data_IF_951999245606
#
_entry.id   IF_951999245606
#
_cell.length_a   1.000
_cell.length_b   1.000
_cell.length_c   1.000
_cell.angle_alpha   90.00
_cell.angle_beta   90.00
_cell.angle_gamma   90.00
#
_symmetry.space_group_name_H-M   'P 1'
#
loop_
_entity.id
_entity.type
_entity.pdbx_description
1 polymer ?
#
# COMPACT_ATOMS: atom_id res chain seq x y z
N UNK A 1 -11.23 6.66 2.15
CA UNK A 1 -10.28 6.07 1.77
C UNK A 1 -10.25 4.23 1.19
N UNK A 2 -9.97 4.09 0.00
CA UNK A 2 -10.85 2.58 -0.51
C UNK A 2 -9.66 1.80 0.33
N UNK A 3 -8.19 1.86 0.65
CA UNK A 3 -7.30 0.67 0.99
C UNK A 3 -7.58 0.71 2.44
N UNK A 4 -7.94 1.65 2.74
CA UNK A 4 -8.23 1.49 4.90
C UNK A 4 -8.37 0.63 5.28
N UNK A 5 -9.34 -0.16 5.44
CA UNK A 5 -9.73 -1.26 5.44
C UNK A 5 -9.24 -2.56 5.19
N UNK A 6 -7.81 -2.41 4.39
CA UNK A 6 -6.80 -3.23 4.05
C UNK A 6 -6.21 -3.74 5.57
N UNK A 7 -5.89 -5.21 5.34
CA UNK A 7 -5.24 -5.91 6.18
C UNK A 7 -3.73 -5.61 5.81
N UNK A 8 -3.73 -4.45 5.09
CA UNK A 8 -2.24 -3.76 4.44
C UNK A 8 -1.50 -3.07 5.26
N UNK A 9 -0.13 -2.71 4.95
CA UNK A 9 0.59 -1.52 6.06
C UNK A 9 0.58 -0.23 5.53
N UNK A 10 0.10 -0.02 3.71
CA UNK A 10 0.40 1.33 3.21
C UNK A 10 -0.65 2.22 3.89
N UNK A 11 -1.86 1.89 4.35
CA UNK A 11 -2.42 3.52 4.80
C UNK A 11 -2.18 3.57 6.69
N UNK A 12 -1.43 2.47 7.44
CA UNK A 12 -0.41 3.00 8.69
C UNK A 12 1.20 4.00 8.40
N UNK A 13 1.64 3.16 7.29
CA UNK A 13 2.80 4.08 6.74
C UNK A 13 2.41 5.57 6.48
N UNK A 14 1.72 5.63 5.40
CA UNK A 14 0.62 6.70 5.31
C UNK A 14 0.74 8.04 6.55
N UNK A 15 -0.18 7.57 7.68
CA UNK A 15 -0.62 7.97 8.64
C UNK A 15 0.94 8.76 9.35
N UNK A 16 1.36 7.47 9.67
CA UNK A 16 3.16 7.39 10.03
C UNK A 16 3.92 8.72 9.64
N UNK A 17 4.09 8.18 8.37
CA UNK A 17 5.08 9.20 7.55
C UNK A 17 4.14 10.88 7.59
N UNK A 18 3.23 11.27 7.27
CA UNK A 18 2.62 12.28 7.82
C UNK A 18 3.10 12.81 9.07
N UNK A 19 2.49 12.28 10.00
CA UNK A 19 2.73 12.33 11.19
C UNK A 19 4.12 13.09 11.70
N UNK A 20 5.32 11.88 11.50
CA UNK A 20 6.72 12.10 11.70
C UNK A 20 6.92 13.44 11.07
N UNK A 21 6.71 13.76 9.36
CA UNK A 21 7.10 14.74 8.36
C UNK A 21 6.22 15.85 9.64
N UNK A 22 5.39 15.96 9.68
CA UNK A 22 4.63 17.78 10.69
C UNK A 22 5.18 17.43 11.72
N UNK A 23 5.39 16.89 12.67
CA UNK A 23 6.10 16.54 13.85
C UNK A 23 7.31 17.26 14.06
N UNK A 24 8.56 16.62 12.81
CA UNK A 24 9.68 17.06 12.62
C UNK A 24 9.42 18.78 12.23
N UNK A 25 8.53 19.21 11.66
CA UNK A 25 8.44 20.79 10.75
C UNK A 25 7.94 21.72 12.01
N UNK A 26 7.80 21.47 12.76
CA UNK A 26 7.26 22.10 14.17
C UNK A 26 8.30 22.73 14.84
N UNK A 27 8.17 24.30 14.83
CA UNK A 27 9.14 25.31 14.98
C UNK A 27 9.29 24.83 16.52
N UNK A 28 8.54 24.78 17.59
CA UNK A 28 9.02 24.54 18.87
C UNK A 28 8.76 23.00 19.18
N UNK A 29 10.10 22.40 18.77
CA UNK A 29 10.23 20.81 18.82
C UNK A 29 10.46 20.53 20.08
N UNK A 30 9.26 20.34 21.07
CA UNK A 30 8.90 19.85 22.61
C UNK A 30 9.27 18.44 22.30
N UNK A 31 8.94 17.72 23.62
CA UNK A 31 8.77 16.46 24.00
C UNK A 31 7.30 15.86 23.34
N UNK A 32 6.66 16.47 22.93
CA UNK A 32 4.77 16.18 21.99
C UNK A 32 5.73 15.92 20.68
N UNK A 33 6.49 16.86 19.69
CA UNK A 33 6.79 16.90 18.46
C UNK A 33 8.01 15.40 18.26
N UNK A 34 9.09 15.48 19.30
CA UNK A 34 9.99 14.40 19.17
C UNK A 34 9.12 12.80 19.42
N UNK A 35 8.45 12.54 20.69
CA UNK A 35 7.16 11.74 20.25
C UNK A 35 6.66 10.70 19.03
N UNK A 36 5.62 12.40 18.58
CA UNK A 36 5.27 12.57 17.37
C UNK A 36 6.25 11.80 16.17
N UNK A 37 7.35 12.30 16.19
CA UNK A 37 8.41 11.86 15.33
C UNK A 37 8.75 10.20 15.47
N UNK A 38 8.84 9.81 16.36
CA UNK A 38 9.02 8.42 17.07
C UNK A 38 8.44 7.37 16.76
N UNK A 39 7.17 8.09 17.17
CA UNK A 39 5.87 7.11 17.05
C UNK A 39 5.60 6.81 16.01
N UNK A 40 5.89 7.89 14.47
CA UNK A 40 5.36 7.68 13.43
C UNK A 40 6.42 7.12 12.66
N UNK A 41 7.43 7.19 12.70
CA UNK A 41 8.39 6.69 12.22
C UNK A 41 8.59 4.79 12.68
N UNK A 42 8.39 5.33 13.85
CA UNK A 42 7.99 3.51 14.83
C UNK A 42 6.75 2.47 13.60
N UNK A 43 5.88 3.44 13.67
CA UNK A 43 4.42 2.52 12.91
C UNK A 43 5.37 2.60 11.63
N UNK A 44 5.62 3.27 10.51
CA UNK A 44 6.13 3.04 9.07
C UNK A 44 7.37 2.11 9.57
N UNK A 45 8.32 1.90 9.86
CA UNK A 45 8.88 1.22 9.92
C UNK A 45 8.53 -0.37 10.57
N UNK A 46 7.62 -0.18 11.70
CA UNK A 46 7.24 -1.81 11.74
C UNK A 46 6.34 -2.18 10.90
N UNK A 47 5.93 -1.64 10.01
CA UNK A 47 4.70 -1.70 8.94
C UNK A 47 5.24 -2.00 7.65
N UNK A 48 6.62 -1.19 7.27
CA UNK A 48 7.33 -1.41 5.77
C UNK A 48 8.77 -0.78 6.40
N UNK A 49 9.38 -1.90 6.71
CA UNK A 49 10.76 -1.44 7.48
C UNK A 49 11.55 -0.36 5.86
N UNK A 50 11.46 -0.60 4.87
CA UNK A 50 12.40 -0.32 3.72
C UNK A 50 11.77 0.97 3.70
N UNK A 51 10.31 1.13 4.13
CA UNK A 51 9.57 2.60 3.98
C UNK A 51 10.00 3.92 5.03
N UNK A 52 10.08 3.29 6.28
CA UNK A 52 10.82 3.72 6.98
C UNK A 52 12.01 3.99 7.06
N UNK A 53 13.46 3.89 6.38
CA UNK A 53 14.08 3.92 6.06
C UNK A 53 14.36 5.48 4.91
N UNK A 54 13.37 4.99 3.65
CA UNK A 54 13.12 6.11 2.55
C UNK A 54 12.72 7.35 3.17
N UNK A 55 11.88 7.40 4.37
CA UNK A 55 10.87 8.53 4.96
C UNK A 55 12.59 8.89 6.25
N UNK A 56 13.03 8.37 6.63
CA UNK A 56 13.83 9.03 7.64
C UNK A 56 14.66 9.36 6.89
N UNK A 57 15.21 9.03 5.30
CA UNK A 57 16.70 9.64 5.10
C UNK A 57 16.53 11.00 4.58
N UNK A 58 15.69 11.92 4.28
CA UNK A 58 15.08 13.19 4.19
C UNK A 58 15.15 14.11 5.32
N UNK A 59 14.55 13.53 6.56
CA UNK A 59 14.29 14.15 7.75
C UNK A 59 15.65 13.82 8.14
N UNK A 60 16.52 13.24 8.23
CA UNK A 60 18.13 13.10 8.77
C UNK A 60 18.97 13.94 7.86
N UNK A 61 18.97 13.97 6.55
CA UNK A 61 19.38 15.21 6.14
C UNK A 61 18.99 16.60 6.09
N UNK A 62 17.53 16.70 6.77
CA UNK A 62 16.92 18.08 6.68
C UNK A 62 17.79 18.44 8.02
N UNK A 63 17.58 17.53 9.35
CA UNK A 63 18.20 18.04 10.36
C UNK A 63 19.59 18.01 10.65
N UNK A 64 20.61 17.79 9.84
CA UNK A 64 21.89 17.98 9.40
C UNK A 64 22.05 19.12 8.96
N UNK A 65 21.56 19.60 7.58
CA UNK A 65 21.80 20.60 6.41
C UNK A 65 21.18 21.82 6.76
N UNK A 66 20.08 21.88 7.17
CA UNK A 66 18.79 22.70 7.11
C UNK A 66 18.63 23.45 8.38
N UNK A 67 19.74 24.91 8.85
CA UNK A 67 20.20 25.53 10.09
C UNK A 67 18.80 25.60 10.84
N UNK A 68 17.86 26.11 10.55
CA UNK A 68 16.10 26.18 11.09
C UNK A 68 15.80 24.96 11.84
N UNK A 69 16.00 23.51 11.38
CA UNK A 69 16.01 22.00 11.56
C UNK A 69 17.22 21.72 12.32
N UNK A 70 18.17 21.94 12.50
CA UNK A 70 19.17 21.15 13.23
C UNK A 70 18.95 20.94 14.31
N UNK A 71 19.48 19.99 15.06
CA UNK A 71 19.40 19.61 16.47
C UNK A 71 19.35 18.00 16.60
N UNK A 72 20.52 18.40 17.79
CA UNK A 72 20.35 16.72 18.30
C UNK A 72 19.09 15.66 18.71
N UNK A 73 18.11 16.22 19.52
CA UNK A 73 16.71 16.22 19.84
C UNK A 73 16.16 15.65 18.41
N UNK A 74 16.24 16.03 17.36
CA UNK A 74 15.29 15.35 15.83
C UNK A 74 15.82 14.62 15.44
N UNK A 75 17.56 14.75 15.31
CA UNK A 75 18.33 13.39 14.87
C UNK A 75 18.16 12.14 15.64
N UNK A 76 18.09 12.42 17.35
CA UNK A 76 17.87 11.00 18.32
C UNK A 76 16.03 10.22 17.72
N UNK A 77 15.23 11.58 17.76
CA UNK A 77 13.65 11.02 17.65
C UNK A 77 13.97 10.15 16.33
N UNK A 78 14.60 10.61 14.96
CA UNK A 78 14.42 10.14 14.04
C UNK A 78 15.00 8.34 13.73
N UNK A 79 16.26 8.44 14.73
CA UNK A 79 17.01 7.07 14.73
C UNK A 79 16.08 6.59 15.71
N UNK A 80 15.70 7.05 16.68
CA UNK A 80 15.15 5.91 17.73
C UNK A 80 13.46 5.55 17.53
N UNK A 81 12.89 6.25 16.41
CA UNK A 81 11.39 5.98 15.82
C UNK A 81 11.85 4.83 14.80
N UNK A 82 13.06 4.82 14.02
CA UNK A 82 13.73 3.51 13.08
C UNK A 82 13.97 2.40 13.75
N UNK A 83 14.70 2.82 14.46
CA UNK A 83 15.47 1.31 15.44
C UNK A 83 14.02 0.78 15.99
N UNK A 84 13.12 1.59 17.13
CA UNK A 84 12.29 0.72 17.67
C UNK A 84 11.34 0.08 16.68
N UNK A 85 10.89 0.49 15.31
CA UNK A 85 9.90 0.06 14.44
C UNK A 85 10.73 -1.17 13.88
N UNK A 86 12.19 -1.20 13.40
CA UNK A 86 12.82 -2.14 13.04
C UNK A 86 13.30 -2.97 13.94
N UNK A 87 13.32 -2.65 15.07
CA UNK A 87 14.09 -4.40 16.28
C UNK A 87 13.02 -5.40 16.17
N UNK A 88 11.90 -5.62 16.01
CA UNK A 88 11.49 -6.68 15.54
C UNK A 88 11.71 -7.48 14.69
N UNK A 89 11.33 -6.77 13.40
CA UNK A 89 11.89 -7.43 12.05
C UNK A 89 13.40 -6.94 11.95
N UNK A 90 14.21 -7.16 12.71
CA UNK A 90 15.71 -7.77 12.95
C UNK A 90 15.78 -8.53 14.09
N UNK A 91 15.18 -8.82 15.13
CA UNK A 91 15.21 -9.65 15.61
C UNK A 91 14.68 -10.92 15.08
N UNK A 92 13.64 -10.97 14.34
CA UNK A 92 13.05 -12.23 13.36
C UNK A 92 13.82 -12.77 12.48
N UNK A 93 14.82 -11.40 11.64
CA UNK A 93 15.80 -11.70 10.98
C UNK A 93 16.74 -12.86 11.09
N UNK A 94 17.42 -12.30 12.08
CA UNK A 94 18.52 -13.39 13.31
C UNK A 94 17.36 -14.59 13.29
N UNK A 95 16.95 -14.56 14.10
CA UNK A 95 16.08 -15.90 14.59
C UNK A 95 15.59 -16.78 13.54
N UNK A 96 14.66 -16.97 12.79
CA UNK A 96 14.51 -17.42 11.40
C UNK A 96 14.76 -17.33 10.13
N UNK A 97 15.49 -16.65 9.84
CA UNK A 97 15.55 -16.06 8.69
C UNK A 97 17.10 -16.22 8.28
N UNK A 98 18.62 -16.47 9.16
CA UNK A 98 19.77 -16.78 9.25
C UNK A 98 20.54 -15.27 9.00
N UNK A 99 19.62 -14.15 9.17
CA UNK A 99 20.43 -12.83 9.65
C UNK A 99 19.41 -11.44 8.38
N UNK A 100 19.91 -10.95 8.40
CA UNK A 100 18.79 -9.65 7.76
C UNK A 100 18.98 -9.81 5.93
N UNK A 101 20.54 -9.87 5.68
CA UNK A 101 20.39 -10.34 3.90
C UNK A 101 19.74 -11.17 3.77
N UNK A 102 19.74 -12.16 4.06
CA UNK A 102 19.60 -13.77 3.62
C UNK A 102 17.52 -13.15 4.10
N UNK A 103 16.73 -12.65 5.04
CA UNK A 103 15.71 -12.46 5.32
C UNK A 103 15.17 -10.93 3.70
N UNK A 104 15.96 -10.32 3.14
CA UNK A 104 16.06 -9.67 2.53
C UNK A 104 15.88 -10.21 0.94
N UNK A 105 16.96 -10.97 0.60
CA UNK A 105 16.96 -11.84 -0.48
C UNK A 105 15.79 -12.90 -1.10
N UNK A 106 15.44 -13.35 0.64
CA UNK A 106 13.76 -14.04 0.04
C UNK A 106 13.00 -13.38 -0.12
N UNK A 107 12.46 -12.26 0.75
CA UNK A 107 11.84 -11.16 0.59
C UNK A 107 11.48 -10.52 -0.86
N UNK A 108 13.17 -10.00 -1.65
CA UNK A 108 12.98 -9.62 -2.90
C UNK A 108 12.60 -10.82 -4.18
N UNK A 109 12.91 -12.58 -3.83
CA UNK A 109 12.31 -13.42 -4.17
C UNK A 109 11.12 -13.15 -4.39
N UNK A 110 10.17 -13.38 -2.98
CA UNK A 110 9.03 -13.35 -2.73
C UNK A 110 8.06 -12.38 -3.55
N UNK A 111 8.88 -10.73 -3.68
CA UNK A 111 8.56 -9.87 -3.94
C UNK A 111 8.61 -9.42 -5.82
N UNK A 112 8.95 -10.80 -6.39
CA UNK A 112 9.17 -11.05 -7.85
C UNK A 112 10.56 -10.32 -8.54
N UNK A 113 11.39 -10.40 -7.42
CA UNK A 113 12.56 -9.59 -7.53
C UNK A 113 13.33 -7.98 -7.94
N UNK A 114 13.70 -7.49 -6.56
CA UNK A 114 13.49 -6.38 -6.88
C UNK A 114 14.62 -5.80 -7.74
N UNK A 115 14.70 -5.17 -8.57
CA UNK A 115 15.69 -4.71 -9.67
C UNK A 115 15.70 -3.47 -10.00
N UNK A 116 16.79 -2.69 -9.85
CA UNK A 116 16.55 -1.62 -11.16
C UNK A 116 15.78 -2.09 -12.28
N UNK A 117 14.34 -1.05 -12.21
CA UNK A 117 13.56 -1.00 -13.19
C UNK A 117 12.46 -0.11 -13.66
N UNK A 118 12.39 0.56 -14.69
CA UNK A 118 11.29 1.95 -14.40
C UNK A 118 10.10 1.37 -14.51
N UNK A 119 9.17 1.35 -13.17
CA UNK A 119 7.90 0.80 -13.22
C UNK A 119 6.71 1.88 -13.24
N UNK A 120 7.10 2.97 -13.97
CA UNK A 120 5.83 4.06 -14.64
C UNK A 120 4.37 3.26 -15.29
N UNK A 121 5.13 2.54 -16.37
CA UNK A 121 4.08 2.22 -16.97
C UNK A 121 3.09 1.70 -16.23
N UNK A 122 3.59 0.45 -15.33
CA UNK A 122 2.76 -0.89 -14.41
C UNK A 122 2.03 0.15 -13.53
N UNK A 123 2.57 1.43 -13.22
CA UNK A 123 1.75 2.19 -12.04
C UNK A 123 0.96 2.95 -12.94
N UNK A 124 0.66 3.41 -14.12
CA UNK A 124 -0.43 4.08 -15.05
C UNK A 124 -1.24 2.68 -15.37
N UNK A 125 -0.93 1.81 -15.63
CA UNK A 125 -1.62 0.87 -15.87
C UNK A 125 -2.43 0.23 -14.62
N UNK A 126 -1.81 0.31 -13.55
CA UNK A 126 -3.09 0.10 -12.21
C UNK A 126 -3.78 0.98 -12.00
N UNK A 127 -3.59 2.42 -12.14
CA UNK A 127 -4.52 3.46 -12.11
C UNK A 127 -5.92 2.80 -12.13
N UNK A 128 -6.48 2.21 -13.93
CA UNK A 128 -7.62 1.71 -13.87
C UNK A 128 -7.82 0.31 -14.12
N UNK A 129 -7.02 -0.37 -13.27
CA UNK A 129 -7.26 -1.77 -12.94
C UNK A 129 -5.60 -2.26 -13.24
N UNK A 130 -5.00 -3.49 -12.63
CA UNK A 130 -5.92 -4.76 -11.37
C UNK A 130 -5.24 -3.42 -10.27
N UNK A 131 -6.23 -3.86 -8.99
CA UNK A 131 -5.51 -3.32 -7.72
C UNK A 131 -4.20 -4.04 -7.33
N UNK A 132 -3.42 -4.93 -8.10
CA UNK A 132 -2.04 -5.39 -7.97
C UNK A 132 -2.18 -6.19 -9.57
N UNK A 133 -1.03 -5.67 -9.96
CA UNK A 133 -0.45 -6.25 -11.25
C UNK A 133 0.56 -6.67 -10.89
N UNK A 134 1.12 -8.57 -10.94
CA UNK A 134 2.13 -9.19 -10.67
C UNK A 134 2.30 -10.55 -11.45
N UNK A 135 2.89 -10.60 -12.60
CA UNK A 135 3.34 -9.71 -13.35
C UNK A 135 2.69 -8.92 -14.02
N UNK A 136 3.01 -7.43 -14.68
CA UNK A 136 2.18 -6.45 -15.41
C UNK A 136 2.21 -6.72 -16.81
N UNK A 137 1.85 -7.70 -17.11
CA UNK A 137 1.54 -8.32 -18.69
C UNK A 137 0.49 -8.50 -18.99
N UNK A 138 -0.13 -7.39 -19.99
CA UNK A 138 -1.39 -7.55 -21.21
C UNK A 138 -2.20 -6.24 -21.14
N UNK A 139 -2.39 -5.73 -19.85
CA UNK A 139 -3.13 -4.50 -19.24
C UNK A 139 -3.13 -3.08 -20.42
N UNK A 140 -3.87 -2.47 -20.93
CA UNK A 140 -3.76 -1.29 -21.63
C UNK A 140 -4.12 -0.16 -20.54
N UNK A 141 -3.01 0.78 -20.84
CA UNK A 141 -3.49 2.34 -20.05
C UNK A 141 -4.32 2.76 -20.53
N UNK A 142 -5.69 3.48 -19.68
CA UNK A 142 -6.82 3.83 -20.01
C UNK A 142 -6.48 5.09 -19.88
N UNK A 143 -6.53 6.35 -20.96
CA UNK A 143 -6.30 7.58 -21.14
C UNK A 143 -6.82 8.22 -19.97
N UNK A 144 -7.85 7.92 -19.93
CA UNK A 144 -8.82 9.42 -18.74
C UNK A 144 -8.28 9.53 -17.20
N UNK A 145 -8.10 7.96 -16.82
CA UNK A 145 -7.49 7.91 -15.65
C UNK A 145 -6.31 8.50 -15.28
N UNK A 146 -5.36 8.29 -16.12
CA UNK A 146 -4.25 9.18 -16.42
C UNK A 146 -4.21 10.61 -16.56
N UNK A 147 -4.94 11.00 -16.80
CA UNK A 147 -5.23 12.65 -17.33
C UNK A 147 -5.28 13.51 -15.53
N UNK A 148 -6.51 12.69 -14.94
CA UNK A 148 -6.46 12.86 -13.83
C UNK A 148 -5.21 12.56 -12.76
N UNK A 149 -4.85 11.54 -12.84
CA UNK A 149 -3.57 11.28 -11.76
C UNK A 149 -2.53 12.36 -12.56
N UNK A 150 -2.35 12.92 -13.23
CA UNK A 150 -1.45 14.08 -13.85
C UNK A 150 -1.83 15.51 -13.08
N UNK A 151 -3.42 15.36 -12.53
CA UNK A 151 -3.73 17.13 -11.78
C UNK A 151 -2.92 17.07 -10.58
N UNK A 152 -2.60 16.17 -9.99
CA UNK A 152 -1.45 15.84 -8.96
C UNK A 152 -0.47 16.68 -8.69
N UNK A 153 0.26 16.13 -9.91
CA UNK A 153 1.41 16.72 -9.97
C UNK A 153 2.04 18.54 -10.35
N UNK A 154 0.98 18.63 -11.31
CA UNK A 154 0.67 20.30 -11.62
C UNK A 154 0.21 21.12 -10.22
N UNK A 155 -0.18 20.48 -9.88
CA UNK A 155 -1.30 21.25 -8.57
C UNK A 155 -0.06 21.48 -7.28
N UNK A 156 0.74 19.97 -6.93
CA UNK A 156 1.94 20.35 -6.07
C UNK A 156 3.34 21.30 -7.11
N UNK A 157 3.53 21.40 -8.18
CA UNK A 157 4.31 22.19 -8.37
C UNK A 157 3.77 23.54 -8.64
N UNK A 158 2.73 23.78 -8.95
CA UNK A 158 2.03 25.29 -8.44
C UNK A 158 2.28 25.51 -6.83
N UNK A 159 1.52 24.59 -6.09
CA UNK A 159 1.91 25.20 -4.70
C UNK A 159 3.48 24.86 -4.12
N UNK A 160 4.21 23.92 -4.91
CA UNK A 160 5.81 24.62 -4.67
C UNK A 160 5.89 25.95 -4.77
N UNK A 161 5.42 26.37 -5.79
CA UNK A 161 5.92 27.44 -6.85
C UNK A 161 5.25 28.75 -5.89
N UNK A 162 4.15 28.91 -5.76
CA UNK A 162 3.21 29.50 -5.03
C UNK A 162 4.35 30.10 -3.70
N UNK A 163 4.62 28.70 -2.43
CA UNK A 163 4.97 28.66 -1.51
C UNK A 163 6.32 29.54 -1.86
N UNK A 164 7.16 29.51 -2.77
CA UNK A 164 8.73 30.19 -3.07
C UNK A 164 8.82 31.57 -2.70
N UNK A 165 7.33 32.09 -2.64
CA UNK A 165 7.04 33.67 -2.44
C UNK A 165 6.77 33.98 -0.94
N UNK A 166 6.33 32.63 0.03
CA UNK A 166 5.73 32.84 1.06
C UNK A 166 6.94 32.61 2.23
N UNK A 167 8.14 32.64 1.98
CA UNK A 167 8.71 33.04 2.95
C UNK A 167 9.01 31.58 4.07
N UNK A 168 8.47 31.63 5.12
CA UNK A 168 9.12 30.85 5.89
C UNK A 168 8.40 29.50 5.42
N UNK A 169 7.28 29.46 4.75
CA UNK A 169 6.57 28.11 4.54
C UNK A 169 7.05 27.73 3.12
N UNK A 170 7.97 28.42 2.88
CA UNK A 170 9.07 27.56 1.41
C UNK A 170 9.55 26.51 2.04
N UNK A 171 10.02 26.21 3.37
CA UNK A 171 11.32 24.96 3.59
C UNK A 171 10.15 23.64 4.35
N UNK A 172 8.95 24.01 4.63
CA UNK A 172 8.20 22.94 4.82
C UNK A 172 7.59 21.61 3.57
N UNK A 173 7.02 23.16 2.74
CA UNK A 173 6.75 22.18 1.63
C UNK A 173 7.71 21.18 0.67
N UNK A 174 9.18 22.18 0.41
CA UNK A 174 9.60 21.43 -0.15
C UNK A 174 10.22 20.18 0.77
N UNK A 175 10.56 20.22 2.35
CA UNK A 175 10.47 18.80 2.88
C UNK A 175 9.67 17.73 2.74
N UNK A 176 7.90 17.69 2.58
CA UNK A 176 7.27 17.13 2.61
C UNK A 176 7.60 16.61 1.20
N UNK A 177 7.70 17.33 0.04
CA UNK A 177 7.85 17.06 -1.30
C UNK A 177 8.96 16.03 -1.60
N UNK A 178 10.00 16.04 -0.42
CA UNK A 178 11.35 15.59 -1.02
C UNK A 178 11.21 13.80 0.19
N UNK A 179 10.43 14.51 1.28
CA UNK A 179 9.49 13.22 1.61
C UNK A 179 9.20 11.98 0.71
N UNK A 180 7.98 12.78 -0.16
CA UNK A 180 7.43 12.21 -0.64
C UNK A 180 8.23 11.29 -1.78
N UNK A 181 9.09 12.44 -2.14
CA UNK A 181 9.67 11.20 -3.83
C UNK A 181 10.38 10.23 -2.84
N UNK A 182 11.44 10.78 -2.10
CA UNK A 182 12.04 9.28 -1.14
C UNK A 182 11.40 7.88 -1.17
N UNK A 183 9.83 8.05 -0.24
CA UNK A 183 8.92 6.70 -0.13
C UNK A 183 8.54 6.95 -1.58
N UNK A 184 8.37 7.15 -2.51
CA UNK A 184 7.94 6.55 -3.69
C UNK A 184 9.05 6.50 -4.71
N UNK A 185 10.43 6.33 -4.70
CA UNK A 185 11.04 5.52 -5.45
C UNK A 185 11.39 4.74 -5.49
N UNK A 186 11.50 4.08 -4.64
CA UNK A 186 12.15 2.57 -4.45
C UNK A 186 11.01 1.98 -5.29
N UNK A 187 9.41 2.39 -5.38
CA UNK A 187 8.69 1.68 -6.17
C UNK A 187 8.32 2.16 -7.68
N UNK A 188 8.78 3.00 -7.46
CA UNK A 188 8.75 3.53 -9.90
C UNK A 188 10.25 2.63 -9.88
N UNK A 189 11.23 2.79 -9.24
CA UNK A 189 12.57 2.53 -9.63
C UNK A 189 13.24 0.94 -9.37
N UNK A 190 12.60 0.45 -8.85
CA UNK A 190 13.10 -0.77 -7.79
C UNK A 190 12.30 -1.98 -7.80
N UNK A 191 10.78 -1.67 -7.93
CA UNK A 191 9.44 -2.47 -8.03
C UNK A 191 8.86 -2.90 -9.37
N UNK A 192 9.09 -4.18 -9.58
CA UNK A 192 9.09 -4.82 -11.16
C UNK A 192 7.58 -4.57 -11.57
N UNK A 193 7.08 -4.32 -10.75
CA UNK A 193 5.29 -4.72 -10.81
C UNK A 193 4.52 -3.19 -9.58
N UNK A 194 3.06 -3.34 -9.47
CA UNK A 194 2.54 -2.44 -9.47
C UNK A 194 1.18 -2.52 -8.40
N UNK A 195 1.25 -1.90 -7.47
CA UNK A 195 -0.64 -1.56 -6.76
C UNK A 195 -0.89 -0.12 -6.66
N UNK A 196 -2.00 0.25 -6.89
CA UNK A 196 -2.01 1.84 -5.83
C UNK A 196 -1.84 2.07 -5.04
N UNK A 197 -1.70 1.66 -4.42
CA UNK A 197 -1.72 1.47 -2.82
C UNK A 197 0.07 2.22 -1.86
N UNK A 198 1.00 1.58 -2.90
CA UNK A 198 2.32 1.67 -3.00
C UNK A 198 2.87 3.08 -2.81
N UNK A 199 1.91 3.92 -3.37
CA UNK A 199 2.64 5.27 -3.28
C UNK A 199 1.63 6.21 -2.56
N UNK A 200 0.30 5.23 -2.00
CA UNK A 200 -0.23 6.02 -0.61
C UNK A 200 0.80 6.94 -0.10
N UNK A 201 1.90 6.54 0.66
CA UNK A 201 2.84 7.72 2.10
C UNK A 201 3.36 9.04 1.06
N UNK A 202 3.23 8.70 -0.26
CA UNK A 202 4.10 9.65 -0.95
C UNK A 202 2.64 11.01 -1.34
N UNK A 203 1.51 10.33 -1.77
CA UNK A 203 0.48 11.24 -1.52
C UNK A 203 -0.60 11.85 -0.80
N UNK A 204 -0.20 11.64 0.74
CA UNK A 204 -0.81 11.53 1.78
C UNK A 204 0.29 13.20 2.48
N UNK A 205 1.53 13.20 1.81
CA UNK A 205 2.76 14.40 2.05
C UNK A 205 2.73 15.42 0.39
N UNK A 206 2.04 15.05 -0.69
CA UNK A 206 1.46 15.66 -1.87
C UNK A 206 0.37 16.44 -1.62
N UNK A 207 -0.29 16.10 -0.84
CA UNK A 207 -1.43 16.47 -0.86
C UNK A 207 -1.41 17.56 -0.11
N UNK A 208 -0.55 17.74 0.70
CA UNK A 208 -0.18 19.53 1.09
C UNK A 208 -0.08 20.51 0.64
N UNK A 209 1.41 20.41 -0.24
CA UNK A 209 1.53 21.10 -2.00
C UNK A 209 0.27 21.65 -2.44
N UNK A 210 -0.19 20.27 -2.85
CA UNK A 210 -1.27 20.30 -4.07
C UNK A 210 -2.61 20.83 -3.65
N UNK A 211 -2.83 21.09 -1.98
CA UNK A 211 -4.15 21.90 -1.39
C UNK A 211 -3.47 23.44 -1.45
N UNK A 212 -2.30 23.65 -1.48
CA UNK A 212 -1.62 25.48 -1.66
C UNK A 212 -1.74 25.65 -3.01
N UNK A 213 -1.49 24.94 -4.08
CA UNK A 213 -1.72 25.04 -5.43
C UNK A 213 -2.91 25.08 -5.80
N UNK A 214 -3.82 24.59 -5.41
CA UNK A 214 -5.50 24.44 -5.32
C UNK A 214 -6.37 25.70 -5.18
N UNK A 215 -5.81 25.90 -3.67
CA UNK A 215 -5.94 27.08 -3.14
C UNK A 215 -5.59 28.37 -3.91
N UNK A 216 -4.69 28.39 -4.52
CA UNK A 216 -3.61 29.29 -5.53
C UNK A 216 -4.45 29.94 -6.59
N UNK A 217 -5.03 28.80 -7.39
CA UNK A 217 -5.78 28.65 -8.34
C UNK A 217 -7.50 29.39 -8.03
N UNK A 218 -7.89 28.95 -6.82
CA UNK A 218 -9.25 29.14 -6.59
C UNK A 218 -9.19 31.08 -6.33
N UNK A 219 -7.84 31.21 -5.40
CA UNK A 219 -7.87 32.65 -5.06
C UNK A 219 -8.04 33.69 -6.42
N UNK A 220 -7.50 33.13 -7.62
CA UNK A 220 -7.49 33.79 -8.81
C UNK A 220 -9.23 33.59 -9.27
N UNK A 221 -9.68 32.60 -9.00
CA UNK A 221 -11.31 31.80 -10.08
C UNK A 221 -11.98 33.08 -9.02
N UNK A 222 -11.74 33.88 -7.99
CA UNK A 222 -12.76 34.33 -7.56
C UNK A 222 -13.05 35.51 -8.11
N UNK A 223 -11.90 36.53 -8.73
CA UNK A 223 -12.40 37.31 -9.55
C UNK A 223 -12.22 37.03 -10.94
N UNK A 224 -12.46 35.74 -11.33
CA UNK A 224 -13.17 35.53 -12.91
C UNK A 224 -14.06 34.50 -13.44
N UNK A 225 -15.54 34.51 -13.34
CA UNK A 225 -16.18 33.46 -13.70
C UNK A 225 -15.97 32.37 -14.41
N UNK A 226 -14.91 33.08 -15.66
CA UNK A 226 -14.56 32.12 -16.60
C UNK A 226 -13.86 31.02 -16.07
N UNK A 227 -12.49 31.41 -15.51
CA UNK A 227 -11.95 30.18 -14.44
C UNK A 227 -12.55 29.60 -13.18
N UNK A 228 -13.41 30.50 -12.49
CA UNK A 228 -14.17 29.82 -11.36
C UNK A 228 -15.23 28.55 -11.96
N UNK A 229 -15.78 28.51 -13.03
CA UNK A 229 -16.83 27.69 -13.82
C UNK A 229 -15.60 26.60 -14.55
N UNK A 230 -14.38 26.90 -14.50
CA UNK A 230 -13.52 25.72 -15.35
C UNK A 230 -12.71 25.00 -14.25
N UNK A 231 -12.71 25.66 -12.88
CA UNK A 231 -12.34 25.18 -11.86
C UNK A 231 -13.32 24.05 -11.56
N UNK A 232 -14.57 24.23 -11.56
CA UNK A 232 -15.65 23.94 -11.07
C UNK A 232 -15.93 22.33 -11.53
N UNK A 233 -15.51 22.69 -13.51
CA UNK A 233 -15.67 21.46 -13.76
C UNK A 233 -14.96 20.31 -13.87
N UNK A 234 -13.47 20.87 -13.34
CA UNK A 234 -11.97 20.22 -13.95
C UNK A 234 -12.61 19.33 -11.85
N UNK A 235 -12.85 20.43 -10.91
CA UNK A 235 -13.22 19.47 -9.65
C UNK A 235 -14.12 18.25 -9.57
N UNK A 236 -15.06 18.77 -10.49
CA UNK A 236 -16.49 17.82 -10.21
C UNK A 236 -16.24 16.90 -11.90
N UNK A 237 -15.27 16.77 -12.67
CA UNK A 237 -14.80 15.29 -13.26
C UNK A 237 -14.08 15.04 -12.76
N UNK A 238 -12.79 15.24 -11.88
CA UNK A 238 -11.94 14.98 -10.99
C UNK A 238 -12.70 13.38 -10.01
N UNK A 239 -13.90 14.70 -9.28
CA UNK A 239 -14.72 13.73 -8.26
C UNK A 239 -15.54 12.47 -8.79
N UNK A 240 -15.87 12.71 -10.19
CA UNK A 240 -16.46 11.73 -11.12
C UNK A 240 -15.69 10.24 -11.16
N UNK A 241 -14.53 10.80 -11.50
CA UNK A 241 -13.66 9.37 -11.97
C UNK A 241 -13.84 9.06 -10.33
N UNK A 242 -12.87 10.02 -9.45
CA UNK A 242 -12.49 9.58 -8.55
C UNK A 242 -13.97 7.97 -7.66
N UNK A 243 -14.81 8.50 -7.57
CA UNK A 243 -16.16 8.43 -7.74
C UNK A 243 -16.63 7.06 -8.11
N UNK A 244 -16.56 7.07 -9.53
CA UNK A 244 -16.43 6.00 -10.33
C UNK A 244 -15.73 4.90 -9.86
N UNK A 245 -14.58 5.17 -10.04
CA UNK A 245 -13.25 4.08 -9.90
C UNK A 245 -13.55 3.44 -8.17
N UNK A 246 -14.23 4.13 -7.22
CA UNK A 246 -13.70 3.70 -5.61
C UNK A 246 -15.05 2.78 -5.67
N UNK A 247 -16.41 3.46 -6.54
CA UNK A 247 -17.33 1.96 -6.52
C UNK A 247 -17.66 1.40 -7.42
N UNK A 248 -16.14 1.12 -8.53
CA UNK A 248 -15.88 -0.23 -9.27
C UNK A 248 -15.40 -1.24 -8.48
N UNK A 249 -14.34 -0.55 -7.72
CA UNK A 249 -13.43 -1.86 -7.39
C UNK A 249 -13.85 -2.42 -5.64
N UNK A 250 -15.21 -1.04 -5.17
CA UNK A 250 -15.28 -1.91 -3.71
C UNK A 250 -16.37 -2.87 -4.30
N UNK A 251 -17.24 -2.46 -5.36
CA UNK A 251 -17.98 -3.87 -5.83
C UNK A 251 -17.44 -5.03 -6.02
N UNK A 252 -16.28 -4.98 -7.02
CA UNK A 252 -15.67 -6.22 -7.50
C UNK A 252 -14.71 -6.35 -6.16
N UNK A 253 -14.61 -5.96 -4.91
CA UNK A 253 -13.73 -6.37 -3.59
C UNK A 253 -15.05 -7.39 -2.63
N UNK A 254 -16.11 -6.54 -3.02
CA UNK A 254 -17.32 -6.89 -1.75
C UNK A 254 -17.73 -8.26 -2.86
N UNK A 255 -17.81 -8.85 -3.87
CA UNK A 255 -17.96 -9.51 -4.72
C UNK A 255 -16.87 -10.93 -4.45
N UNK A 256 -15.76 -10.65 -4.50
CA UNK A 256 -14.84 -11.53 -4.86
C UNK A 256 -14.53 -11.96 -2.57
N UNK A 257 -14.68 -11.27 -2.16
CA UNK A 257 -14.41 -11.13 -0.44
C UNK A 257 -16.37 -12.27 -0.40
N UNK A 258 -17.15 -12.29 -1.06
CA UNK A 258 -18.51 -12.93 -0.95
C UNK A 258 -18.18 -14.60 -1.27
N UNK A 259 -17.37 -14.50 -2.78
CA UNK A 259 -16.58 -15.79 -2.61
C UNK A 259 -16.01 -16.68 -1.64
N UNK A 260 -15.59 -15.77 -1.10
CA UNK A 260 -14.35 -17.00 0.18
C UNK A 260 -15.48 -17.13 1.44
N UNK A 261 -16.83 -16.77 1.64
CA UNK A 261 -17.58 -16.81 2.42
C UNK A 261 -18.47 -17.84 2.18
N UNK A 262 -19.01 -17.92 0.39
CA UNK A 262 -19.42 -19.65 -0.15
C UNK A 262 -18.20 -20.52 0.37
N UNK A 263 -17.08 -20.46 -0.29
CA UNK A 263 -15.97 -21.43 -0.10
C UNK A 263 -16.11 -21.98 1.36
N UNK A 264 -16.19 -21.17 3.03
CA UNK A 264 -16.07 -21.59 3.92
C UNK A 264 -17.52 -22.01 4.45
N UNK A 265 -18.70 -21.55 3.38
CA UNK A 265 -19.96 -22.39 3.75
C UNK A 265 -19.52 -23.74 3.15
N UNK A 266 -19.30 -24.32 2.28
CA UNK A 266 -19.24 -25.45 1.55
C UNK A 266 -18.24 -26.18 2.17
N UNK A 267 -17.00 -25.52 2.70
CA UNK A 267 -16.20 -26.45 3.85
C UNK A 267 -17.08 -26.99 5.20
N UNK A 268 -17.68 -26.00 5.79
CA UNK A 268 -18.14 -26.59 6.77
C UNK A 268 -19.38 -27.79 6.58
N UNK A 269 -20.19 -27.57 5.52
CA UNK A 269 -21.09 -28.24 4.82
C UNK A 269 -20.60 -29.95 4.82
N UNK A 270 -19.16 -30.15 4.70
CA UNK A 270 -18.42 -30.77 4.21
C UNK A 270 -17.24 -31.57 5.39
N UNK A 271 -17.99 -31.20 6.83
CA UNK A 271 -17.69 -31.24 8.33
C UNK A 271 -15.77 -30.56 8.21
N UNK A 272 -15.78 -29.58 7.46
CA UNK A 272 -14.19 -28.92 7.92
C UNK A 272 -14.35 -27.78 8.59
N UNK A 273 -13.61 -27.95 9.91
CA UNK A 273 -14.13 -27.58 11.31
C UNK A 273 -12.56 -26.74 11.65
N UNK A 274 -12.43 -25.68 12.58
CA UNK A 274 -11.09 -25.78 13.09
C UNK A 274 -10.55 -26.96 14.24
N UNK A 275 -10.04 -27.10 14.37
CA UNK A 275 -8.09 -26.61 14.05
C UNK A 275 -8.11 -27.05 12.79
N UNK A 276 -8.12 -26.76 11.81
CA UNK A 276 -7.67 -27.20 9.75
C UNK A 276 -6.99 -26.11 9.29
N UNK A 277 -6.39 -27.00 8.24
CA UNK A 277 -5.37 -26.87 7.42
C UNK A 277 -5.67 -26.79 6.13
N UNK A 278 -5.86 -25.32 5.43
CA UNK A 278 -6.27 -25.40 3.84
C UNK A 278 -5.16 -25.41 2.80
N UNK A 279 -5.42 -25.66 1.96
CA UNK A 279 -4.43 -26.02 0.72
C UNK A 279 -5.14 -25.18 -0.90
N UNK A 280 -4.34 -24.78 -1.89
CA UNK A 280 -5.28 -24.37 -2.81
C UNK A 280 -4.52 -24.01 -4.01
N UNK A 281 -4.70 -23.90 -4.80
CA UNK A 281 -3.90 -23.36 -5.81
C UNK A 281 -4.31 -21.67 -6.39
N UNK A 282 -5.58 -21.19 -5.64
CA UNK A 282 -5.85 -20.51 -5.23
C UNK A 282 -6.65 -19.34 -4.26
N UNK A 283 -6.17 -18.10 -3.48
CA UNK A 283 -6.90 -17.86 -2.83
C UNK A 283 -6.95 -18.47 -1.25
N UNK A 284 -5.96 -19.43 -1.21
CA UNK A 284 -6.17 -20.63 0.00
C UNK A 284 -5.88 -19.55 1.62
N UNK A 285 -5.19 -18.35 1.75
CA UNK A 285 -4.87 -17.85 2.72
C UNK A 285 -6.26 -16.78 2.98
N UNK A 286 -6.97 -16.42 2.19
CA UNK A 286 -8.32 -15.32 2.92
C UNK A 286 -9.39 -16.15 2.80
N UNK A 287 -9.23 -17.49 2.09
CA UNK A 287 -10.58 -18.33 2.56
C UNK A 287 -10.10 -18.97 3.87
N UNK A 288 -8.86 -19.54 4.40
CA UNK A 288 -8.55 -20.26 5.48
C UNK A 288 -9.05 -18.84 6.58
N UNK A 289 -8.43 -17.81 6.72
CA UNK A 289 -8.70 -16.64 7.24
C UNK A 289 -10.16 -16.86 7.57
N UNK A 290 -11.16 -16.70 6.91
CA UNK A 290 -12.38 -16.61 6.77
C UNK A 290 -13.44 -17.44 7.42
N UNK A 291 -12.68 -18.91 7.39
CA UNK A 291 -13.06 -19.85 8.14
C UNK A 291 -12.43 -20.51 9.28
N UNK A 292 -11.42 -19.49 9.42
CA UNK A 292 -10.85 -19.86 10.85
C UNK A 292 -9.66 -21.00 10.96
N UNK A 293 -9.30 -21.30 9.79
CA UNK A 293 -8.00 -22.43 9.07
C UNK A 293 -6.75 -21.71 9.37
N UNK A 294 -5.67 -22.34 9.28
CA UNK A 294 -4.67 -22.40 8.82
C UNK A 294 -3.98 -22.31 7.19
N UNK A 295 -3.60 -22.20 6.98
CA UNK A 295 -2.82 -22.29 5.25
C UNK A 295 -1.82 -22.82 5.29
N UNK A 296 -1.81 -23.62 4.10
CA UNK A 296 -0.21 -23.79 3.45
C UNK A 296 0.11 -24.00 2.10
N UNK A 297 1.29 -23.69 1.78
CA UNK A 297 1.40 -23.69 0.38
C UNK A 297 1.42 -25.03 -0.23
N UNK A 298 1.42 -25.16 -1.39
CA UNK A 298 0.59 -26.83 -2.32
C UNK A 298 1.42 -28.09 -1.74
N UNK A 299 2.86 -27.82 -1.90
CA UNK A 299 4.45 -28.63 -1.80
C UNK A 299 4.61 -28.38 -0.10
N UNK A 300 3.84 -28.06 0.90
CA UNK A 300 4.01 -28.01 2.17
C UNK A 300 3.70 -29.15 2.64
N UNK A 301 4.65 -30.26 3.28
CA UNK A 301 4.55 -31.44 4.11
C UNK A 301 3.45 -31.51 4.82
N UNK A 302 2.91 -30.74 5.33
CA UNK A 302 1.93 -30.73 6.75
C UNK A 302 0.60 -31.11 6.14
N UNK A 303 -0.43 -32.17 6.53
CA UNK A 303 -1.72 -32.51 6.12
C UNK A 303 -2.73 -32.07 5.85
N UNK A 304 -3.28 -31.62 4.56
CA UNK A 304 -4.36 -30.99 5.03
C UNK A 304 -5.54 -31.16 4.85
N UNK A 305 -6.58 -30.92 5.26
CA UNK A 305 -7.61 -30.85 5.67
C UNK A 305 -8.33 -31.04 4.19
N UNK A 306 -8.32 -29.86 3.38
CA UNK A 306 -9.24 -29.86 2.09
C UNK A 306 -8.42 -28.75 0.98
N UNK A 307 -8.74 -29.26 0.13
CA UNK A 307 -8.04 -28.35 -1.12
C UNK A 307 -9.07 -27.51 -1.76
N UNK A 308 -8.17 -25.81 -1.75
CA UNK A 308 -9.28 -24.83 -2.53
C UNK A 308 -8.83 -25.13 -3.85
N UNK A 309 -9.76 -25.23 -5.05
CA UNK A 309 -9.49 -25.44 -6.41
C UNK A 309 -10.55 -24.39 -7.39
N UNK A 310 -9.45 -23.85 -8.26
CA UNK A 310 -9.94 -22.95 -8.98
C UNK A 310 -9.69 -23.26 -10.37
N UNK A 311 -10.42 -23.48 -11.34
CA UNK A 311 -10.40 -24.10 -13.27
C UNK A 311 -9.26 -25.15 -12.82
N UNK A 312 -8.88 -26.32 -11.65
CA UNK A 312 -7.73 -27.20 -11.76
C UNK A 312 -8.47 -28.04 -11.34
N UNK A 313 -7.22 -28.99 -11.39
CA UNK A 313 -7.87 -30.55 -11.16
C UNK A 313 -6.80 -30.88 -9.74
N UNK A 314 -7.81 -32.05 -8.62
CA UNK A 314 -6.94 -31.98 -7.36
C UNK A 314 -5.50 -32.43 -7.45
N UNK A 315 -4.04 -31.86 -6.96
CA UNK A 315 -3.00 -32.83 -7.00
C UNK A 315 -3.13 -34.25 -6.93
N UNK A 316 -1.78 -35.30 -7.01
CA UNK A 316 -2.30 -36.50 -7.38
C UNK A 316 -2.28 -36.83 -5.98
N UNK A 317 -2.33 -36.32 -4.75
CA UNK A 317 -2.58 -36.96 -3.77
C UNK A 317 -3.68 -36.97 -2.93
N UNK A 318 -4.51 -36.00 -3.63
CA UNK A 318 -5.89 -35.29 -3.39
C UNK A 318 -6.50 -35.78 -4.46
N UNK A 319 -6.26 -36.95 -5.12
CA UNK A 319 -6.97 -36.88 -6.39
C UNK A 319 -8.66 -37.38 -6.57
N UNK A 320 -8.79 -38.78 -5.38
CA UNK A 320 -9.64 -39.24 -4.71
C UNK A 320 -10.21 -39.07 -3.68
N UNK A 321 -10.01 -37.54 -3.34
CA UNK A 321 -10.96 -36.97 -1.98
C UNK A 321 -12.08 -36.36 -3.12
N UNK A 322 -13.50 -36.58 -1.80
CA UNK A 322 -14.94 -36.03 -2.31
C UNK A 322 -14.12 -34.33 -2.93
N UNK A 323 -14.96 -34.47 -4.00
CA UNK A 323 -14.82 -32.83 -4.71
C UNK A 323 -16.16 -32.39 -4.47
N UNK A 324 -16.63 -31.18 -3.89
CA UNK A 324 -17.77 -30.33 -4.37
C UNK A 324 -17.75 -28.88 -4.95
N UNK A 325 -18.15 -28.62 -6.09
CA UNK A 325 -18.31 -27.41 -6.62
C UNK A 325 -19.04 -26.50 -5.78
N UNK A 326 -18.16 -25.05 -5.63
CA UNK A 326 -19.14 -23.55 -5.13
C UNK A 326 -19.63 -22.89 -6.03
N UNK A 327 -21.03 -23.23 -6.27
CA UNK A 327 -22.25 -22.71 -6.83
C UNK A 327 -21.89 -20.96 -6.40
N UNK A 328 -22.94 -20.45 -7.48
CA UNK A 328 -23.05 -19.16 -7.30
C UNK A 328 -21.65 -17.80 -6.94
N UNK A 329 -21.03 -18.07 -7.11
CA UNK A 329 -19.54 -17.66 -7.22
C UNK A 329 -19.51 -16.44 -8.50
N UNK A 330 -18.72 -14.95 -7.74
CA UNK A 330 -18.84 -14.20 -8.47
C UNK A 330 -17.40 -14.62 -9.65
N UNK A 331 -16.65 -15.34 -8.97
CA UNK A 331 -15.51 -16.13 -10.01
C UNK A 331 -15.62 -17.19 -10.40
N UNK A 332 -15.84 -17.81 -11.43
CA UNK A 332 -16.38 -19.12 -11.66
C UNK A 332 -15.22 -20.12 -11.48
N UNK A 333 -15.41 -21.68 -11.13
CA UNK A 333 -14.97 -22.39 -11.30
C UNK A 333 -14.47 -22.70 -10.03
N UNK A 334 -15.17 -22.19 -8.94
CA UNK A 334 -14.25 -22.99 -7.27
C UNK A 334 -14.90 -24.51 -7.45
N UNK A 335 -14.15 -24.76 -6.40
CA UNK A 335 -14.47 -26.48 -6.01
C UNK A 335 -13.61 -26.19 -4.80
N UNK A 336 -14.22 -27.33 -3.70
CA UNK A 336 -13.43 -28.65 -2.52
C UNK A 336 -12.94 -29.56 -2.59
N UNK A 337 -12.40 -30.07 -2.22
CA UNK A 337 -11.81 -31.18 -2.34
C UNK A 337 -11.92 -31.54 -0.77
N UNK A 338 -11.89 -32.65 -0.20
CA UNK A 338 -12.03 -32.42 1.42
C UNK A 338 -11.58 -34.11 1.24
N UNK A 339 -10.68 -34.04 2.45
CA UNK A 339 -9.93 -35.15 3.23
C UNK A 339 -11.15 -36.12 3.76
N UNK A 340 -10.70 -37.74 3.19
CA UNK A 340 -12.00 -38.78 3.82
C UNK A 340 -11.79 -38.98 5.21
N UNK A 341 -12.46 -38.84 6.03
CA UNK A 341 -12.41 -39.50 7.48
C UNK A 341 -11.62 -41.05 7.18
N UNK A 342 -11.04 -41.12 8.33
CA UNK A 342 -10.23 -42.20 8.10
C UNK A 342 -10.84 -43.12 8.79
#
# INVERSE_FOLDING_TARGET
MFYANSAMPNHYTAMGAAAATGCFLRQDAGRGAYAGIVAGLAVVTLMRPNDGAAVALPLLVAALVVPAWRGRGRLVAVVAGVGAGALPWVVEAWLRFGGVARRLSEASDTQGGMRPVLSLKAHLTALDGPLLCRPCTGDTVASGVVEWWLLLPLLVALGLWTARRAGPARAPMWLAAAVAASVSVPYLFLVPYAAPRFLLPGYALLVLPGAVGLLAVAGRARGSRPLAVGLAVVLLGHATVQITQVRTHVGVQERARGDWQRISAVLREEGVRPPCLLKGNSSAIPVAYTAGCASAGMDDPAPATAVILRRADPPRWARDWPRRPVPDTYNPGWSVAVRPES
#
